data_IF_830137788447
#
_entry.id   IF_830137788447
#
_cell.length_a   1.000
_cell.length_b   1.000
_cell.length_c   1.000
_cell.angle_alpha   90.00
_cell.angle_beta   90.00
_cell.angle_gamma   90.00
#
_symmetry.space_group_name_H-M   'P 1'
#
loop_
_entity.id
_entity.type
_entity.pdbx_description
1 polymer ?
#
# COMPACT_ATOMS: atom_id res chain seq x y z
N UNK A 1 -20.98 7.88 -11.92
CA UNK A 1 -21.19 9.32 -11.70
C UNK A 1 -22.18 10.00 -12.81
N UNK A 2 -22.42 9.56 -13.65
CA UNK A 2 -23.69 11.25 -14.62
C UNK A 2 -24.75 10.47 -13.97
N UNK A 3 -25.28 9.27 -13.59
CA UNK A 3 -26.78 9.09 -12.70
C UNK A 3 -26.80 9.83 -11.70
N UNK A 4 -25.51 9.75 -10.56
CA UNK A 4 -25.66 9.97 -9.44
C UNK A 4 -25.93 11.47 -8.85
N UNK A 5 -25.82 12.01 -10.17
CA UNK A 5 -26.36 13.65 -9.99
C UNK A 5 -27.19 14.09 -10.78
N UNK A 6 -28.19 13.60 -11.34
CA UNK A 6 -29.38 13.80 -11.57
C UNK A 6 -30.02 14.89 -11.21
N UNK A 7 -30.33 14.70 -9.87
CA UNK A 7 -31.09 15.77 -9.24
C UNK A 7 -30.91 17.32 -9.19
N UNK A 8 -29.76 17.44 -9.28
CA UNK A 8 -29.04 19.06 -9.58
C UNK A 8 -29.09 19.19 -10.58
N UNK A 9 -28.77 18.41 -11.91
CA UNK A 9 -29.11 19.15 -13.57
C UNK A 9 -30.30 19.34 -13.79
N UNK A 10 -30.55 20.97 -14.36
CA UNK A 10 -31.57 21.42 -15.01
C UNK A 10 -32.04 20.32 -16.17
N UNK A 11 -32.99 20.32 -16.83
CA UNK A 11 -33.34 19.44 -18.14
C UNK A 11 -33.32 21.30 -19.04
N UNK A 12 -32.73 20.49 -20.39
CA UNK A 12 -32.81 21.23 -22.04
C UNK A 12 -34.31 21.88 -21.68
N UNK A 13 -34.76 23.01 -21.71
CA UNK A 13 -35.77 23.22 -22.60
C UNK A 13 -37.25 23.33 -21.41
N UNK A 14 -37.99 23.51 -21.79
CA UNK A 14 -39.61 23.35 -20.89
C UNK A 14 -40.58 21.89 -21.79
N UNK A 15 -39.18 21.31 -22.62
CA UNK A 15 -39.81 20.11 -22.76
C UNK A 15 -39.30 18.88 -22.16
N UNK A 16 -38.53 18.65 -21.48
CA UNK A 16 -38.13 17.78 -20.49
C UNK A 16 -36.63 16.91 -20.56
N UNK A 17 -36.08 17.35 -21.84
CA UNK A 17 -34.80 16.75 -22.56
C UNK A 17 -33.76 16.67 -21.26
N UNK A 18 -32.80 15.61 -21.44
CA UNK A 18 -31.27 15.35 -20.46
C UNK A 18 -30.28 15.19 -21.20
N UNK A 19 -29.27 15.47 -20.73
CA UNK A 19 -28.18 15.77 -21.67
C UNK A 19 -27.68 14.28 -22.00
N UNK A 20 -27.64 13.74 -23.32
CA UNK A 20 -26.89 12.57 -23.57
C UNK A 20 -25.25 13.00 -23.84
N UNK A 21 -24.29 12.75 -23.03
CA UNK A 21 -23.07 13.12 -23.35
C UNK A 21 -22.44 12.67 -24.92
N UNK A 22 -22.41 14.14 -26.00
CA UNK A 22 -22.72 14.25 -27.11
C UNK A 22 -21.63 15.60 -26.85
N UNK A 23 -20.37 15.17 -27.59
CA UNK A 23 -19.87 16.82 -27.36
C UNK A 23 -20.55 17.58 -28.54
N UNK A 24 -20.66 19.03 -27.62
CA UNK A 24 -21.15 19.77 -28.55
C UNK A 24 -20.15 20.74 -29.15
N UNK A 25 -19.76 20.28 -30.56
CA UNK A 25 -19.46 21.39 -31.70
C UNK A 25 -20.07 20.51 -32.73
N UNK A 26 -20.66 21.58 -33.75
CA UNK A 26 -20.71 22.83 -34.33
C UNK A 26 -22.20 23.34 -34.90
N UNK A 27 -22.48 24.55 -34.77
CA UNK A 27 -23.38 25.40 -35.01
C UNK A 27 -24.03 25.56 -36.12
N UNK A 28 -25.39 25.45 -36.23
CA UNK A 28 -26.52 26.05 -37.22
C UNK A 28 -26.33 25.21 -38.69
N UNK A 29 -25.48 23.81 -38.85
CA UNK A 29 -25.70 23.53 -40.39
C UNK A 29 -25.87 22.57 -40.77
N UNK A 30 -26.63 21.72 -41.05
CA UNK A 30 -27.54 21.28 -42.08
C UNK A 30 -26.63 19.28 -42.11
N UNK A 31 -25.90 18.65 -41.63
CA UNK A 31 -25.71 17.53 -41.97
C UNK A 31 -26.15 16.57 -40.02
N UNK A 32 -27.52 15.85 -40.09
CA UNK A 32 -27.74 14.94 -39.15
C UNK A 32 -27.69 13.70 -40.02
N UNK A 33 -26.37 12.62 -39.54
CA UNK A 33 -26.79 11.38 -39.70
C UNK A 33 -25.38 10.63 -39.75
N UNK A 34 -24.11 11.29 -39.50
CA UNK A 34 -23.25 10.69 -39.94
C UNK A 34 -22.61 10.26 -37.99
N UNK A 35 -23.24 9.39 -37.44
CA UNK A 35 -22.91 8.04 -36.36
C UNK A 35 -22.19 7.00 -37.34
N UNK A 36 -20.87 7.29 -36.41
CA UNK A 36 -19.96 6.38 -37.53
C UNK A 36 -20.01 4.59 -37.52
N UNK A 37 -19.61 3.71 -37.67
CA UNK A 37 -19.05 2.68 -37.78
C UNK A 37 -18.07 2.44 -37.39
N UNK A 38 -17.63 2.50 -35.93
CA UNK A 38 -15.96 2.22 -35.43
C UNK A 38 -16.01 0.46 -35.37
N UNK A 39 -14.96 -0.37 -35.83
CA UNK A 39 -14.70 -1.83 -35.34
C UNK A 39 -14.97 -2.02 -33.81
N UNK A 40 -15.08 -2.99 -33.13
CA UNK A 40 -15.04 -3.21 -31.66
C UNK A 40 -13.86 -2.94 -31.44
N UNK A 41 -12.44 -2.58 -31.85
CA UNK A 41 -10.89 -2.52 -31.52
C UNK A 41 -10.69 -1.01 -31.05
N UNK A 42 -11.82 -0.05 -31.98
CA UNK A 42 -11.33 1.11 -31.40
C UNK A 42 -10.56 1.73 -32.98
N UNK A 43 -10.16 1.08 -34.12
CA UNK A 43 -10.00 1.48 -35.32
C UNK A 43 -10.91 1.41 -36.31
N UNK A 44 -10.39 2.47 -37.02
CA UNK A 44 -11.21 3.31 -38.94
C UNK A 44 -10.70 2.41 -39.59
N UNK A 45 -11.84 1.57 -41.00
CA UNK A 45 -11.66 1.30 -41.46
C UNK A 45 -10.52 1.81 -42.66
N UNK A 46 -9.50 1.06 -43.02
CA UNK A 46 -8.38 2.03 -44.16
C UNK A 46 -8.76 3.00 -44.49
N UNK A 47 -9.42 2.36 -45.46
CA UNK A 47 -9.76 2.58 -47.12
C UNK A 47 -10.56 3.79 -47.51
N UNK A 48 -10.93 4.75 -46.16
CA UNK A 48 -11.85 5.89 -46.21
C UNK A 48 -10.99 6.99 -45.66
N UNK A 49 -10.37 7.04 -45.03
CA UNK A 49 -9.55 7.98 -44.05
C UNK A 49 -8.62 9.16 -44.95
N UNK A 50 -8.28 9.23 -46.16
CA UNK A 50 -7.44 9.58 -47.08
C UNK A 50 -8.25 10.82 -47.63
N UNK A 51 -9.36 10.56 -47.62
CA UNK A 51 -10.66 11.56 -48.44
C UNK A 51 -11.26 13.04 -47.36
N UNK A 52 -10.79 13.15 -46.12
CA UNK A 52 -11.26 13.52 -44.79
C UNK A 52 -12.60 13.56 -44.56
N UNK A 53 -13.24 12.12 -44.87
CA UNK A 53 -14.65 12.00 -44.57
C UNK A 53 -14.57 11.54 -43.20
N UNK A 54 -13.32 11.05 -42.94
CA UNK A 54 -13.59 10.12 -41.61
C UNK A 54 -12.00 10.20 -41.12
N UNK A 55 -12.31 11.07 -39.72
CA UNK A 55 -11.36 11.22 -38.42
C UNK A 55 -11.40 11.00 -37.62
N UNK A 56 -10.66 10.76 -36.32
CA UNK A 56 -10.81 10.06 -35.15
C UNK A 56 -11.29 11.64 -33.98
N UNK A 57 -12.13 11.01 -33.61
CA UNK A 57 -12.80 12.43 -32.64
C UNK A 57 -11.52 11.99 -31.24
N UNK A 58 -10.89 12.25 -30.37
CA UNK A 58 -9.85 12.58 -28.99
C UNK A 58 -11.01 12.65 -28.15
N UNK A 59 -10.87 11.30 -27.19
CA UNK A 59 -12.49 10.95 -26.37
C UNK A 59 -12.26 12.16 -24.80
N UNK A 60 -10.94 12.81 -24.62
CA UNK A 60 -10.77 13.37 -23.69
C UNK A 60 -9.66 14.67 -23.98
N UNK A 61 -9.88 16.05 -24.04
CA UNK A 61 -8.91 17.11 -24.07
C UNK A 61 -8.28 17.68 -23.06
N UNK A 62 -7.24 16.85 -22.11
CA UNK A 62 -6.56 16.98 -20.83
C UNK A 62 -5.99 18.81 -21.16
N UNK A 63 -6.45 19.65 -20.69
CA UNK A 63 -5.76 21.16 -20.40
C UNK A 63 -4.29 21.25 -19.87
N UNK A 64 -3.66 21.67 -19.72
CA UNK A 64 -2.45 21.76 -19.01
C UNK A 64 -2.64 22.59 -18.02
N UNK A 65 -3.81 23.31 -17.74
CA UNK A 65 -4.20 23.82 -16.26
C UNK A 65 -4.29 22.61 -15.27
N UNK A 66 -4.43 21.54 -15.68
CA UNK A 66 -4.85 20.16 -15.15
C UNK A 66 -3.32 19.11 -14.63
N UNK A 67 -2.26 19.68 -15.68
CA UNK A 67 -1.15 18.98 -15.40
C UNK A 67 -0.45 19.44 -14.04
N UNK A 68 -0.21 18.67 -12.99
CA UNK A 68 0.64 18.94 -11.59
C UNK A 68 2.26 18.34 -12.48
N UNK A 69 3.14 19.23 -12.34
CA UNK A 69 4.64 18.54 -12.23
C UNK A 69 4.90 18.27 -10.92
N UNK A 70 4.98 16.90 -10.37
CA UNK A 70 5.50 16.81 -9.51
C UNK A 70 6.95 16.94 -9.76
N UNK A 71 7.62 18.33 -9.37
CA UNK A 71 8.82 18.33 -9.07
C UNK A 71 9.16 16.94 -8.10
N UNK A 72 10.47 16.13 -8.96
CA UNK A 72 10.66 15.11 -8.40
C UNK A 72 11.48 15.09 -7.04
N UNK A 73 11.04 16.17 -6.05
CA UNK A 73 12.17 16.45 -4.71
C UNK A 73 10.78 16.28 -3.48
N UNK A 74 10.05 15.65 -3.45
CA UNK A 74 9.22 15.05 -2.18
C UNK A 74 9.10 13.79 -1.77
N UNK A 75 10.30 13.59 -1.97
CA UNK A 75 10.95 12.38 -1.62
C UNK A 75 11.51 12.62 -0.01
N UNK A 76 11.35 13.57 1.13
CA UNK A 76 11.32 13.83 2.04
C UNK A 76 11.78 12.18 2.53
N UNK A 77 13.04 11.87 2.57
CA UNK A 77 13.43 10.58 3.08
C UNK A 77 13.27 11.52 4.69
N UNK A 78 12.48 11.81 5.61
CA UNK A 78 12.78 12.07 6.85
C UNK A 78 13.39 10.83 7.32
N UNK A 79 14.95 10.92 7.75
CA UNK A 79 15.21 9.78 8.49
C UNK A 79 14.57 9.87 9.87
N UNK A 80 13.04 9.41 10.05
CA UNK A 80 12.93 9.10 11.18
C UNK A 80 12.77 8.40 11.72
N UNK A 81 13.74 8.64 13.28
CA UNK A 81 14.78 7.95 14.20
C UNK A 81 14.08 6.87 14.43
N UNK A 82 14.63 5.48 14.53
CA UNK A 82 13.76 4.46 15.04
C UNK A 82 12.70 4.46 16.01
N UNK A 83 13.21 5.20 17.32
CA UNK A 83 12.43 5.56 18.11
C UNK A 83 11.09 6.07 18.21
N UNK A 84 11.22 7.45 17.08
CA UNK A 84 10.58 8.06 16.34
C UNK A 84 8.95 7.40 15.62
N UNK A 85 9.68 6.09 15.08
CA UNK A 85 9.15 5.40 14.37
C UNK A 85 8.05 4.35 15.12
N UNK A 86 8.97 3.88 16.49
CA UNK A 86 8.17 2.98 17.15
C UNK A 86 7.35 3.74 18.29
N UNK A 87 8.02 5.62 18.88
CA UNK A 87 6.39 6.10 19.38
C UNK A 87 5.31 6.67 18.23
N UNK A 88 5.61 6.41 17.44
CA UNK A 88 4.34 7.04 15.99
C UNK A 88 3.29 5.63 16.04
N UNK A 89 4.18 4.40 16.27
CA UNK A 89 2.97 2.92 15.81
C UNK A 89 2.58 3.13 17.08
N UNK A 90 3.14 3.23 18.11
CA UNK A 90 2.53 3.22 19.82
C UNK A 90 0.96 4.19 19.55
N UNK A 91 1.33 5.26 19.36
CA UNK A 91 0.24 6.17 19.17
C UNK A 91 -0.42 6.28 17.98
N UNK A 92 -0.38 5.70 16.98
CA UNK A 92 -1.40 5.49 15.98
C UNK A 92 -2.30 4.16 16.44
N UNK A 93 -1.88 2.98 16.70
CA UNK A 93 -2.51 1.80 17.16
C UNK A 93 -2.63 1.37 18.56
N UNK A 94 -2.67 2.11 19.44
CA UNK A 94 -2.18 2.02 20.63
C UNK A 94 -1.64 0.87 21.55
N UNK A 95 -1.57 0.96 23.03
CA UNK A 95 -0.36 0.20 23.31
C UNK A 95 -1.20 -1.50 24.10
N UNK A 96 -2.62 -1.28 23.78
CA UNK A 96 -3.11 -2.85 23.81
C UNK A 96 -2.91 -3.59 22.55
N UNK A 97 -2.79 -3.10 21.37
CA UNK A 97 -2.75 -3.52 20.19
C UNK A 97 -0.72 -4.13 20.30
N UNK A 98 -0.05 -3.49 20.74
CA UNK A 98 1.13 -3.57 21.10
C UNK A 98 1.83 -4.57 21.85
N UNK A 99 1.28 -4.76 22.24
CA UNK A 99 0.80 -6.04 23.56
C UNK A 99 0.56 -7.07 23.06
N UNK A 100 -0.05 -6.93 21.97
CA UNK A 100 -1.37 -8.08 21.07
C UNK A 100 0.10 -8.61 20.25
N UNK A 101 0.66 -8.12 19.12
CA UNK A 101 1.79 -7.82 18.37
C UNK A 101 3.23 -8.79 19.72
N UNK A 102 3.35 -8.18 20.40
CA UNK A 102 4.53 -8.97 21.57
C UNK A 102 3.98 -10.03 21.66
N UNK A 103 2.71 -10.93 22.02
CA UNK A 103 2.74 -11.73 22.08
C UNK A 103 2.96 -12.89 20.80
N UNK A 104 2.28 -12.09 20.12
CA UNK A 104 2.31 -12.67 18.38
C UNK A 104 3.58 -12.99 17.96
N UNK A 105 4.64 -12.20 17.50
CA UNK A 105 5.72 -12.67 17.78
C UNK A 105 6.88 -13.45 18.40
N UNK A 106 6.51 -13.34 19.67
CA UNK A 106 7.21 -14.32 21.04
C UNK A 106 6.29 -15.87 20.07
N UNK A 107 5.21 -16.04 19.81
CA UNK A 107 4.90 -17.24 19.66
C UNK A 107 5.25 -17.81 18.40
N UNK A 108 5.58 -17.16 17.17
CA UNK A 108 6.29 -17.45 15.94
C UNK A 108 7.69 -17.65 16.53
N UNK A 109 8.22 -16.71 16.54
CA UNK A 109 9.89 -17.01 17.09
C UNK A 109 9.90 -18.14 18.12
N UNK A 110 9.35 -18.64 18.73
CA UNK A 110 9.03 -20.30 19.62
C UNK A 110 8.58 -21.31 18.26
N UNK A 111 8.24 -21.25 17.63
CA UNK A 111 7.61 -21.94 17.15
C UNK A 111 8.48 -22.15 15.72
N UNK A 112 9.30 -21.01 15.24
CA UNK A 112 10.28 -20.66 14.55
C UNK A 112 11.84 -22.19 15.32
N UNK A 113 12.08 -21.37 16.56
CA UNK A 113 12.60 -22.40 17.76
C UNK A 113 12.78 -23.90 17.66
N UNK A 114 10.97 -24.35 17.61
CA UNK A 114 10.90 -25.80 17.74
C UNK A 114 10.57 -26.78 16.36
N UNK A 115 11.11 -26.02 15.46
CA UNK A 115 11.39 -26.74 14.18
C UNK A 115 12.78 -26.85 14.03
N UNK A 116 13.50 -25.70 14.84
CA UNK A 116 15.10 -25.99 14.53
C UNK A 116 15.25 -27.72 15.50
N UNK A 117 14.77 -27.82 16.64
CA UNK A 117 15.02 -28.50 17.73
C UNK A 117 15.00 -30.22 17.00
N UNK A 118 13.09 -30.02 16.38
CA UNK A 118 12.91 -31.09 15.63
C UNK A 118 13.62 -31.14 14.45
N UNK A 119 14.47 -30.33 13.42
CA UNK A 119 15.41 -30.65 12.90
C UNK A 119 16.74 -31.22 13.27
N UNK A 120 16.98 -30.63 14.75
CA UNK A 120 18.47 -31.37 15.32
C UNK A 120 17.91 -32.68 15.32
N UNK A 121 16.88 -33.09 16.20
CA UNK A 121 16.48 -34.38 16.88
C UNK A 121 16.29 -35.37 16.07
N UNK A 122 15.52 -34.98 14.79
CA UNK A 122 14.69 -36.24 13.52
C UNK A 122 15.41 -35.29 12.11
N UNK A 123 16.28 -34.82 11.82
CA UNK A 123 16.45 -33.96 10.79
C UNK A 123 15.38 -34.31 9.88
N UNK A 124 14.59 -33.42 10.25
CA UNK A 124 13.28 -32.81 9.78
C UNK A 124 12.89 -31.52 9.19
N UNK A 125 12.72 -31.30 8.09
CA UNK A 125 12.65 -29.72 7.46
C UNK A 125 13.92 -29.47 6.73
N UNK A 126 14.02 -28.23 5.89
CA UNK A 126 15.85 -27.46 5.21
C UNK A 126 16.00 -27.27 6.24
N UNK A 127 17.12 -27.01 6.60
CA UNK A 127 17.82 -26.13 7.55
C UNK A 127 18.17 -24.72 7.20
N UNK A 128 18.24 -24.33 5.91
CA UNK A 128 18.57 -23.46 5.58
C UNK A 128 17.30 -22.38 5.50
N UNK A 129 15.83 -22.82 5.23
CA UNK A 129 14.70 -22.52 5.69
C UNK A 129 14.15 -21.88 6.80
N UNK A 130 14.91 -23.35 7.99
CA UNK A 130 14.58 -23.08 9.12
C UNK A 130 15.02 -21.58 9.60
N UNK A 131 16.77 -21.61 9.40
CA UNK A 131 17.54 -20.28 10.13
C UNK A 131 16.98 -18.89 9.59
N UNK A 132 16.50 -18.97 8.55
CA UNK A 132 16.27 -17.96 7.51
C UNK A 132 14.83 -17.63 8.40
N UNK A 133 13.74 -18.45 8.79
CA UNK A 133 12.46 -18.39 9.46
C UNK A 133 13.11 -17.74 11.11
N UNK A 134 13.96 -18.25 11.60
CA UNK A 134 14.22 -17.77 13.11
C UNK A 134 15.17 -16.39 13.00
N UNK A 135 15.35 -16.12 11.38
CA UNK A 135 16.32 -14.81 11.84
C UNK A 135 14.99 -13.87 11.59
N UNK A 136 14.39 -14.11 10.63
CA UNK A 136 12.76 -13.00 10.54
C UNK A 136 12.66 -12.84 12.42
N UNK A 137 11.70 -14.13 12.55
CA UNK A 137 11.03 -13.33 13.80
C UNK A 137 11.69 -13.36 14.84
N UNK A 138 13.41 -13.17 14.77
CA UNK A 138 13.95 -12.38 15.28
C UNK A 138 14.13 -10.67 15.85
N UNK A 139 14.46 -10.29 14.41
CA UNK A 139 14.33 -9.53 14.16
C UNK A 139 12.97 -8.96 14.07
N UNK A 140 11.78 -9.41 14.22
CA UNK A 140 10.07 -8.82 14.79
C UNK A 140 10.47 -9.17 16.22
N UNK A 141 10.66 -9.67 16.99
CA UNK A 141 10.89 -9.61 18.37
C UNK A 141 11.74 -8.58 18.90
N UNK A 142 12.47 -8.41 18.14
CA UNK A 142 13.78 -7.18 18.49
C UNK A 142 12.64 -6.09 18.16
N UNK A 143 11.96 -6.00 17.12
CA UNK A 143 11.43 -4.78 16.59
C UNK A 143 10.28 -4.52 18.26
N UNK A 144 9.43 -5.33 18.06
CA UNK A 144 8.31 -5.68 19.45
C UNK A 144 8.97 -5.37 20.64
N UNK A 145 10.18 -5.41 21.24
CA UNK A 145 10.70 -5.66 22.49
C UNK A 145 11.08 -3.94 22.06
N UNK A 146 11.51 -2.89 21.38
CA UNK A 146 11.71 -1.99 21.37
C UNK A 146 10.61 -1.08 21.51
N UNK A 147 9.05 -1.50 20.92
CA UNK A 147 7.55 -0.92 20.70
C UNK A 147 7.36 -1.07 22.35
N UNK A 148 7.16 -2.02 23.32
CA UNK A 148 7.63 -2.36 24.70
C UNK A 148 8.14 -1.54 25.63
N UNK A 149 9.33 -1.01 25.06
CA UNK A 149 10.22 -0.11 25.91
C UNK A 149 9.53 1.15 25.65
N UNK A 150 9.26 1.30 24.72
CA UNK A 150 8.49 3.02 24.58
C UNK A 150 6.97 2.84 25.19
N UNK A 151 6.44 1.80 25.74
CA UNK A 151 5.27 1.63 26.70
C UNK A 151 5.68 1.64 28.38
N UNK A 152 6.78 0.68 28.62
CA UNK A 152 7.15 0.51 30.06
C UNK A 152 7.89 0.95 30.46
N UNK A 153 8.54 1.38 29.74
CA UNK A 153 10.18 2.16 29.72
C UNK A 153 12.03 1.54 30.23
N UNK A 154 12.63 1.83 29.59
CA UNK A 154 14.03 1.06 29.89
C UNK A 154 14.18 0.01 31.30
N UNK A 155 14.58 -0.83 30.87
CA UNK A 155 15.04 -2.43 31.51
C UNK A 155 16.13 -2.30 32.27
N UNK A 156 17.17 -1.06 31.66
CA UNK A 156 18.69 -1.73 31.95
C UNK A 156 19.04 -2.04 33.38
N UNK A 157 18.60 -1.73 34.65
CA UNK A 157 19.06 -2.08 35.69
C UNK A 157 18.57 -3.45 35.56
N UNK A 158 17.33 -4.07 35.45
CA UNK A 158 17.33 -5.20 35.49
C UNK A 158 17.91 -6.18 34.75
N UNK A 159 18.55 -5.86 33.44
CA UNK A 159 19.49 -6.77 32.44
C UNK A 159 20.75 -6.61 32.96
N UNK A 160 21.06 -5.65 33.54
CA UNK A 160 22.49 -6.15 34.05
C UNK A 160 22.33 -6.50 34.99
N UNK A 161 21.52 -6.70 36.26
CA UNK A 161 21.65 -7.64 36.81
C UNK A 161 21.09 -9.21 37.05
N UNK A 162 20.93 -9.55 35.64
CA UNK A 162 20.47 -10.71 35.03
C UNK A 162 21.29 -10.95 34.36
N UNK A 163 22.16 -9.82 33.95
CA UNK A 163 23.87 -10.45 32.90
C UNK A 163 24.78 -10.85 34.19
N UNK A 164 24.70 -10.20 35.01
CA UNK A 164 25.70 -10.60 36.84
C UNK A 164 25.55 -11.64 36.98
N UNK A 165 24.40 -12.26 37.34
CA UNK A 165 23.71 -13.56 37.48
C UNK A 165 24.17 -14.78 36.48
N UNK A 166 24.28 -14.30 35.28
CA UNK A 166 24.46 -15.69 33.96
C UNK A 166 26.06 -15.74 33.92
N UNK A 167 26.65 -14.38 33.98
CA UNK A 167 28.06 -14.55 34.61
C UNK A 167 28.34 -15.27 35.51
N UNK A 168 27.64 -15.31 36.71
CA UNK A 168 28.47 -16.34 37.86
C UNK A 168 28.00 -17.87 37.77
N UNK A 169 26.77 -18.00 37.03
CA UNK A 169 26.32 -19.01 36.44
C UNK A 169 27.22 -19.94 35.38
N UNK A 170 28.34 -18.69 34.78
CA UNK A 170 28.73 -19.57 33.59
C UNK A 170 30.37 -19.74 34.63
N UNK A 171 30.91 -19.39 35.24
CA UNK A 171 32.00 -19.01 36.06
C UNK A 171 32.04 -20.57 36.80
N UNK A 172 30.86 -20.74 37.01
CA UNK A 172 30.90 -22.19 38.60
C UNK A 172 30.55 -23.43 37.65
N UNK A 173 30.58 -23.46 35.92
CA UNK A 173 30.52 -24.05 35.13
C UNK A 173 31.99 -24.88 34.49
N UNK A 174 32.77 -23.87 34.75
CA UNK A 174 34.31 -23.94 34.26
C UNK A 174 35.09 -24.24 35.24
#
# INVERSE_FOLDING_TARGET
EYRQHRDILPPLGDEGWWWLATPYSTERAGYPSLVRFVISDGSLRISNAYNGDYGVRPALYLKSDISVSLDGDDESTIEVSEEELYKAAVQKFGERAQILVAIEEMSELTKALLKYIRHEDFNQGDYDDIVESIAEERADVSIMLNQLTVIFGKNEDAETEKLEHLADIVKDAL
#
